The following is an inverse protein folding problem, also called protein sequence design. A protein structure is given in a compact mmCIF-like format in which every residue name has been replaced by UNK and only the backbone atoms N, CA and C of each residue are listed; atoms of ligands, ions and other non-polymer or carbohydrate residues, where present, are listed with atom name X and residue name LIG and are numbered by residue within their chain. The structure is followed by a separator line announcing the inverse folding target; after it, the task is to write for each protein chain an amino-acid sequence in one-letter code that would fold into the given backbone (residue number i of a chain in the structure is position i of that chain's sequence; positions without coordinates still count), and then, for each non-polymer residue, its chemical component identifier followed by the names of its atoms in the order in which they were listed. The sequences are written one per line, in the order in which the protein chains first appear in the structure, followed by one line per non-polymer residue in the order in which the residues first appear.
data_IF_016489613560
#
_entry.id   IF_016489613560
#
_cell.length_a   1.000
_cell.length_b   1.000
_cell.length_c   1.000
_cell.angle_alpha   90.00
_cell.angle_beta   90.00
_cell.angle_gamma   90.00
#
_symmetry.space_group_name_H-M   'P 1'
#
loop_
_entity.id
_entity.type
_entity.pdbx_description
1 polymer ?
#
# COMPACT_ATOMS: atom_id res chain seq x y z
N UNK A 1 -6.64 -2.49 7.20
CA UNK A 1 -6.84 -3.43 8.29
C UNK A 1 -6.01 -2.99 9.74
N UNK A 2 -6.38 -2.46 11.11
CA UNK A 2 -5.33 -2.35 12.06
C UNK A 2 -3.98 -2.55 11.84
N UNK A 3 -3.50 -4.31 12.06
CA UNK A 3 -2.18 -4.55 12.10
C UNK A 3 -1.57 -4.35 10.58
N UNK A 4 -1.79 -4.87 9.79
CA UNK A 4 -1.52 -4.73 8.38
C UNK A 4 -1.18 -2.97 7.97
N UNK A 5 -1.76 -1.73 9.05
CA UNK A 5 -1.01 -0.64 8.75
C UNK A 5 0.21 -0.11 9.72
N UNK A 6 0.43 -0.73 11.12
CA UNK A 6 1.20 -0.68 11.85
C UNK A 6 2.59 -1.53 11.33
N UNK A 7 2.24 -2.97 10.49
CA UNK A 7 3.31 -3.21 9.65
C UNK A 7 3.90 -2.67 8.77
N UNK A 8 3.15 -1.80 7.66
CA UNK A 8 3.30 -1.40 6.47
C UNK A 8 4.02 0.33 7.18
N UNK A 9 3.84 0.93 8.18
CA UNK A 9 4.43 2.08 9.47
C UNK A 9 5.85 1.44 9.09
N UNK A 10 5.81 0.28 9.65
CA UNK A 10 7.46 -0.50 9.90
C UNK A 10 8.42 -0.70 8.71
N UNK A 11 7.88 -1.16 7.68
CA UNK A 11 7.90 -1.63 6.24
C UNK A 11 8.44 0.11 5.67
N UNK A 12 7.90 0.87 6.05
CA UNK A 12 7.80 2.37 5.41
C UNK A 12 9.11 3.05 5.95
N UNK A 13 9.46 2.85 7.37
CA UNK A 13 10.69 3.24 8.19
C UNK A 13 11.73 2.58 7.41
N UNK A 14 12.04 1.30 7.36
CA UNK A 14 12.73 0.36 7.04
C UNK A 14 13.71 1.04 5.47
N UNK A 15 12.49 1.13 4.60
CA UNK A 15 12.18 1.46 3.55
C UNK A 15 13.37 2.83 3.48
N UNK A 16 13.05 3.64 3.64
CA UNK A 16 13.26 4.92 3.90
C UNK A 16 14.88 5.17 4.13
N UNK A 17 15.56 4.09 5.19
CA UNK A 17 16.37 4.50 5.95
C UNK A 17 17.80 3.62 4.85
N UNK A 18 16.97 2.80 3.80
CA UNK A 18 17.88 2.19 2.91
C UNK A 18 18.43 2.78 1.78
N UNK A 19 17.37 3.86 1.31
CA UNK A 19 16.99 4.72 0.21
C UNK A 19 17.63 5.38 -0.06
N UNK A 20 17.85 4.96 -1.11
CA UNK A 20 19.56 5.89 -2.39
C UNK A 20 18.25 7.14 -2.48
N UNK A 21 18.64 8.17 -2.94
CA UNK A 21 17.93 9.69 -2.74
C UNK A 21 18.31 9.52 -4.76
N UNK A 22 19.15 9.20 -5.29
CA UNK A 22 19.37 9.00 -6.62
C UNK A 22 18.15 7.79 -7.60
N UNK A 23 18.29 7.20 -7.13
CA UNK A 23 17.70 5.91 -7.99
C UNK A 23 15.89 6.18 -7.43
N UNK A 24 15.76 6.58 -6.26
CA UNK A 24 14.24 6.74 -5.75
C UNK A 24 14.30 8.22 -4.81
N UNK A 25 13.78 9.34 -5.63
CA UNK A 25 13.74 10.93 -5.22
C UNK A 25 12.57 10.73 -4.21
N UNK A 26 11.53 10.34 -4.28
CA UNK A 26 10.48 10.16 -3.69
C UNK A 26 10.22 8.99 -2.62
N UNK A 27 10.60 9.61 -0.71
CA UNK A 27 10.32 8.69 0.24
C UNK A 27 9.40 7.61 -0.15
N UNK A 28 9.77 6.77 0.35
CA UNK A 28 7.95 5.11 0.80
C UNK A 28 7.31 6.06 1.31
N UNK A 29 5.96 5.79 1.33
CA UNK A 29 4.93 5.80 2.42
C UNK A 29 4.58 5.03 2.53
N UNK A 30 3.00 5.05 3.81
CA UNK A 30 2.57 3.73 4.24
C UNK A 30 1.85 2.94 3.08
N UNK A 31 0.81 3.82 1.82
CA UNK A 31 0.73 3.35 0.92
C UNK A 31 1.38 2.42 -0.34
N UNK A 32 2.49 3.07 -0.22
CA UNK A 32 3.61 1.58 -0.82
C UNK A 32 3.14 0.39 -0.22
N UNK A 33 2.83 -0.05 0.91
CA UNK A 33 2.75 -1.01 1.42
C UNK A 33 1.55 -1.44 1.88
N UNK A 34 0.44 -0.44 1.18
CA UNK A 34 -1.05 -1.03 1.57
C UNK A 34 -1.84 -0.28 0.23
N UNK A 35 -1.59 -0.21 -1.17
CA UNK A 35 -1.89 0.07 -1.88
C UNK A 35 -3.84 -0.28 -1.23
N UNK A 36 -4.23 -1.15 -1.45
CA UNK A 36 -5.62 -1.27 -1.27
C UNK A 36 -6.70 -0.25 -0.02
N UNK A 37 -5.21 0.47 0.36
CA UNK A 37 -5.73 1.73 1.79
C UNK A 37 -6.15 2.86 0.87
N UNK A 38 -5.76 2.63 -0.72
CA UNK A 38 -6.93 3.70 -1.55
C UNK A 38 -8.03 3.04 -2.35
N UNK A 39 -8.00 1.79 -2.38
CA UNK A 39 -9.40 1.21 -3.12
C UNK A 39 -10.79 1.53 -1.76
N UNK A 40 -10.87 2.66 -1.90
CA UNK A 40 -12.26 3.41 -1.48
C UNK A 40 -13.17 2.77 -2.09
N UNK A 41 -13.36 2.33 -3.10
CA UNK A 41 -14.49 2.12 -3.83
C UNK A 41 -15.19 0.58 -3.11
N UNK A 42 -16.10 0.47 -2.36
CA UNK A 42 -16.77 -0.49 -2.25
C UNK A 42 -17.02 -1.19 -3.39
N UNK A 43 -16.68 -2.38 -3.87
CA UNK A 43 -17.17 -3.35 -4.87
C UNK A 43 -18.11 -4.05 -4.19
N UNK A 44 -19.37 -4.34 -5.11
CA UNK A 44 -20.49 -5.26 -4.82
C UNK A 44 -19.70 -6.59 -4.83
N UNK A 45 -20.43 -7.73 -4.12
CA UNK A 45 -19.96 -8.99 -4.24
C UNK A 45 -20.02 -9.58 -6.14
N UNK A 46 -21.17 -9.48 -6.20
CA UNK A 46 -22.03 -9.60 -7.89
C UNK A 46 -20.11 -8.82 -8.84
N UNK A 47 -20.11 -7.32 -8.68
CA UNK A 47 -19.38 -6.95 -9.34
C UNK A 47 -18.13 -7.64 -9.32
N UNK A 48 -17.69 -7.64 -8.19
CA UNK A 48 -16.35 -8.62 -7.57
C UNK A 48 -15.94 -9.42 -8.59
N UNK A 49 -17.21 -10.24 -8.71
CA UNK A 49 -17.24 -11.78 -8.86
C UNK A 49 -17.10 -11.60 -10.86
N UNK A 50 -18.21 -10.63 -11.58
CA UNK A 50 -17.85 -10.76 -12.63
C UNK A 50 -16.54 -9.95 -13.18
N UNK A 51 -15.69 -9.37 -12.49
CA UNK A 51 -14.52 -9.00 -12.71
C UNK A 51 -13.63 -9.82 -13.09
N UNK A 52 -13.30 -10.87 -12.54
CA UNK A 52 -12.61 -12.40 -13.18
C UNK A 52 -12.65 -13.09 -13.87
N UNK A 53 -14.35 -12.63 -14.64
CA UNK A 53 -14.53 -13.70 -15.85
C UNK A 53 -13.45 -13.02 -17.28
#
# INVERSE_FOLDING_TARGET
MRVERSTALLAMILANQARDPQKRPTPYTITDFTPHDQDETPISLEDAIASWE
#
